data_IF_156836380611
#
_entry.id   IF_156836380611
#
_cell.length_a   1.000
_cell.length_b   1.000
_cell.length_c   1.000
_cell.angle_alpha   90.00
_cell.angle_beta   90.00
_cell.angle_gamma   90.00
#
_symmetry.space_group_name_H-M   'P 1'
#
loop_
_entity.id
_entity.type
_entity.pdbx_description
1 polymer ?
#
# COMPACT_ATOMS: atom_id res chain seq x y z
N UNK A 1 -20.45 4.53 -1.75
CA UNK A 1 -20.35 3.30 -1.18
C UNK A 1 -18.83 3.08 -0.39
N UNK A 2 -17.76 4.11 -0.65
CA UNK A 2 -16.83 4.32 0.08
C UNK A 2 -16.62 4.33 1.57
N UNK A 3 -17.62 4.77 2.15
CA UNK A 3 -18.11 5.18 3.73
C UNK A 3 -18.37 3.52 4.32
N UNK A 4 -19.01 2.75 3.57
CA UNK A 4 -19.10 1.78 4.19
C UNK A 4 -18.16 0.49 4.86
N UNK A 5 -16.78 0.44 4.22
CA UNK A 5 -15.36 -0.52 4.39
C UNK A 5 -15.15 0.05 5.68
N UNK A 6 -15.14 1.60 5.75
CA UNK A 6 -14.57 2.18 7.07
C UNK A 6 -15.03 1.38 8.36
N UNK A 7 -16.36 1.40 8.49
CA UNK A 7 -17.17 1.45 10.13
C UNK A 7 -17.09 0.04 10.51
N UNK A 8 -16.46 -1.38 9.25
CA UNK A 8 -16.68 -2.33 10.22
C UNK A 8 -15.29 -3.02 11.37
N UNK A 9 -14.30 -1.49 11.20
CA UNK A 9 -13.41 -2.27 11.58
C UNK A 9 -13.11 -1.33 13.14
N UNK A 10 -14.41 -0.97 13.73
CA UNK A 10 -13.94 -0.39 14.93
C UNK A 10 -14.83 -0.56 15.74
N UNK A 11 -15.04 -2.27 16.44
CA UNK A 11 -16.02 -2.61 17.27
C UNK A 11 -15.03 -3.97 18.06
N UNK A 12 -14.34 -3.59 19.39
CA UNK A 12 -14.54 -4.08 20.11
C UNK A 12 -13.44 -3.50 21.69
N UNK A 13 -13.86 -3.26 22.36
CA UNK A 13 -12.60 -3.24 23.32
C UNK A 13 -12.81 -4.33 24.62
N UNK A 14 -11.46 -4.55 24.88
CA UNK A 14 -10.96 -5.63 26.33
C UNK A 14 -10.00 -5.65 26.46
N UNK A 15 -9.72 -5.02 27.78
CA UNK A 15 -8.25 -4.75 28.50
C UNK A 15 -7.65 -5.51 28.72
N UNK A 16 -6.51 -5.39 28.36
CA UNK A 16 -5.67 -6.57 29.66
C UNK A 16 -4.23 -5.61 29.58
N UNK A 17 -3.70 -4.47 30.78
CA UNK A 17 -2.10 -4.37 31.00
C UNK A 17 -1.32 -5.16 31.56
N UNK A 18 -0.37 -5.17 30.81
CA UNK A 18 1.12 -5.45 31.25
C UNK A 18 2.22 -4.87 30.77
N UNK A 19 3.66 -4.13 31.36
CA UNK A 19 4.18 -3.49 30.62
C UNK A 19 5.38 -4.59 30.16
N UNK A 20 5.62 -4.30 28.96
CA UNK A 20 7.03 -4.52 28.26
C UNK A 20 7.62 -3.54 27.34
N UNK A 21 8.90 -2.74 27.18
CA UNK A 21 9.33 -1.59 26.19
C UNK A 21 9.78 -2.41 25.14
N UNK A 22 8.84 -3.63 24.50
CA UNK A 22 8.34 -3.45 22.90
C UNK A 22 7.06 -2.36 22.66
N UNK A 23 7.39 -1.17 21.98
CA UNK A 23 6.16 -0.64 21.45
C UNK A 23 5.61 -1.27 20.32
N UNK A 24 4.72 -2.43 20.70
CA UNK A 24 3.68 -3.33 19.59
C UNK A 24 2.80 -1.96 19.56
N UNK A 25 2.79 -1.51 18.66
CA UNK A 25 1.60 -0.46 18.07
C UNK A 25 0.10 -1.02 17.89
N UNK A 26 -0.60 -0.89 19.31
CA UNK A 26 -1.38 -1.26 19.24
C UNK A 26 -2.45 -1.22 17.69
N UNK A 27 -3.48 -2.48 17.40
CA UNK A 27 -4.51 -2.09 15.86
C UNK A 27 -5.24 -0.82 15.72
N UNK A 28 -5.42 0.21 16.88
CA UNK A 28 -5.57 1.15 16.71
C UNK A 28 -5.00 1.90 15.92
N UNK A 29 -3.41 2.07 16.79
CA UNK A 29 -2.38 3.10 16.63
C UNK A 29 -2.08 2.64 15.16
N UNK A 30 -2.12 1.48 14.33
CA UNK A 30 -1.15 0.99 13.03
C UNK A 30 -1.95 1.68 12.54
N UNK A 31 -3.61 1.12 12.40
CA UNK A 31 -4.46 2.00 11.31
C UNK A 31 -4.63 3.54 11.20
N UNK A 32 -4.54 4.12 12.56
CA UNK A 32 -4.37 5.55 12.76
C UNK A 32 -3.12 6.05 11.78
N UNK A 33 -1.94 5.30 12.09
CA UNK A 33 -0.63 5.65 11.26
C UNK A 33 -0.74 5.55 10.00
N UNK A 34 -1.51 4.55 9.08
CA UNK A 34 -2.25 4.26 7.68
C UNK A 34 -2.48 5.64 7.29
N UNK A 35 -4.13 6.11 8.01
CA UNK A 35 -4.82 7.14 7.94
C UNK A 35 -3.66 8.65 7.82
N UNK A 36 -3.10 8.76 8.48
CA UNK A 36 -2.35 9.80 8.68
C UNK A 36 -1.45 9.94 7.68
N UNK A 37 -0.90 8.98 6.85
CA UNK A 37 0.08 8.88 5.94
C UNK A 37 -0.54 9.21 4.78
N UNK A 38 -2.31 8.88 4.35
CA UNK A 38 -2.88 9.16 2.98
C UNK A 38 -3.60 9.90 3.57
N UNK A 39 -3.89 11.00 4.56
CA UNK A 39 -4.12 12.09 4.79
C UNK A 39 -3.42 13.34 4.42
N UNK A 40 -2.05 13.23 4.75
CA UNK A 40 -0.90 14.11 4.71
C UNK A 40 -0.48 13.79 2.87
N UNK A 41 -0.59 12.94 2.32
CA UNK A 41 0.25 12.62 1.10
C UNK A 41 -0.44 12.33 0.08
N UNK A 42 -1.31 11.53 0.36
CA UNK A 42 -2.71 10.81 -0.49
C UNK A 42 -2.94 11.70 -2.08
N UNK A 43 -2.86 13.21 -1.31
CA UNK A 43 -3.86 14.03 -2.51
C UNK A 43 -2.35 14.55 -3.69
N UNK A 44 -1.50 13.58 -3.58
CA UNK A 44 -0.08 14.34 -4.26
C UNK A 44 -0.44 13.03 -5.68
N UNK A 45 0.15 13.75 -6.90
CA UNK A 45 0.15 13.51 -8.12
C UNK A 45 0.67 11.64 -7.93
N UNK A 46 0.10 10.97 -8.44
CA UNK A 46 -0.20 9.29 -8.62
C UNK A 46 1.03 9.30 -10.11
N UNK A 47 2.50 10.17 -9.93
CA UNK A 47 3.38 9.48 -10.95
C UNK A 47 3.31 9.61 -12.35
N UNK A 48 2.46 11.10 -12.65
CA UNK A 48 2.22 11.69 -13.74
C UNK A 48 0.86 10.74 -14.78
N UNK A 49 0.05 10.06 -13.81
CA UNK A 49 -1.20 9.70 -14.11
C UNK A 49 -2.11 10.30 -13.29
N UNK A 50 -3.56 10.68 -14.09
CA UNK A 50 -4.45 11.77 -13.84
C UNK A 50 -4.97 11.06 -12.47
N UNK A 51 -4.55 11.09 -11.64
CA UNK A 51 -5.68 10.39 -10.81
C UNK A 51 -4.08 10.17 -9.43
N UNK A 52 -4.81 10.72 -8.15
CA UNK A 52 -4.27 10.86 -6.97
C UNK A 52 -3.68 9.79 -6.42
N UNK A 53 -2.42 9.49 -5.52
CA UNK A 53 -1.73 8.57 -4.70
C UNK A 53 -3.36 7.79 -4.26
N UNK A 54 -4.23 8.12 -3.49
CA UNK A 54 -5.05 7.69 -2.24
C UNK A 54 -6.41 6.94 -3.66
N UNK A 55 -7.18 7.99 -5.00
CA UNK A 55 -7.58 7.29 -5.59
C UNK A 55 -6.93 6.21 -6.18
N UNK A 56 -6.02 5.94 -6.70
CA UNK A 56 -5.07 4.75 -7.54
C UNK A 56 -5.58 3.60 -6.11
N UNK A 57 -4.93 4.02 -4.98
CA UNK A 57 -5.24 3.54 -3.80
C UNK A 57 -6.76 2.31 -3.99
N UNK A 58 -7.52 3.26 -4.01
CA UNK A 58 -8.94 3.30 -3.25
C UNK A 58 -9.80 2.38 -4.67
N UNK A 59 -8.96 2.88 -6.30
CA UNK A 59 -10.02 1.97 -7.23
C UNK A 59 -8.76 0.35 -6.98
N UNK A 60 -7.61 0.24 -7.08
CA UNK A 60 -7.07 -1.34 -7.03
C UNK A 60 -7.77 -1.89 -5.78
N UNK A 61 -8.39 -1.76 -4.61
CA UNK A 61 -9.19 -1.76 -3.51
C UNK A 61 -10.32 -2.26 -4.09
N UNK A 62 -10.81 -1.02 -4.77
CA UNK A 62 -12.50 -1.53 -4.76
C UNK A 62 -12.40 -3.08 -6.05
N UNK A 63 -11.72 -2.69 -6.22
CA UNK A 63 -11.69 -4.27 -7.71
C UNK A 63 -11.07 -5.25 -6.85
N UNK A 64 -10.37 -5.22 -6.13
CA UNK A 64 -9.87 -6.67 -5.44
C UNK A 64 -11.24 -7.60 -4.70
N UNK A 65 -11.66 -6.55 -4.24
CA UNK A 65 -12.72 -6.60 -3.02
C UNK A 65 -13.83 -6.72 -3.99
N UNK A 66 -14.49 -6.56 -5.29
CA UNK A 66 -15.52 -6.97 -6.25
C UNK A 66 -14.92 -7.94 -6.81
N UNK A 67 -14.07 -7.98 -7.17
CA UNK A 67 -13.45 -9.82 -7.59
C UNK A 67 -13.78 -11.16 -6.76
N UNK A 68 -13.57 -10.83 -5.30
CA UNK A 68 -14.18 -11.40 -4.38
C UNK A 68 -12.95 -12.24 -3.71
N UNK A 69 -11.79 -11.52 -3.70
CA UNK A 69 -9.80 -12.11 -3.04
C UNK A 69 -9.68 -12.22 -1.66
N UNK A 70 -11.38 -11.35 -1.01
CA UNK A 70 -10.80 -11.24 0.44
C UNK A 70 -10.19 -10.84 1.06
N UNK A 71 -10.43 -10.44 2.30
CA UNK A 71 -10.01 -9.21 3.11
C UNK A 71 -8.40 -8.86 2.99
N UNK A 72 -7.63 -9.84 2.94
CA UNK A 72 -5.88 -9.81 3.13
C UNK A 72 -5.64 -9.34 1.61
N UNK A 73 -6.09 -9.76 0.55
CA UNK A 73 -5.80 -9.24 -0.64
C UNK A 73 -6.55 -7.63 -1.23
N UNK A 74 -7.78 -7.23 -0.81
CA UNK A 74 -8.47 -6.28 -0.97
C UNK A 74 -7.44 -5.22 0.38
N UNK A 75 -6.43 -5.13 0.98
CA UNK A 75 -5.95 -4.83 2.30
C UNK A 75 -4.77 -4.27 1.61
N UNK A 76 -3.67 -5.05 0.87
CA UNK A 76 -2.93 -5.73 0.14
C UNK A 76 -3.20 -4.91 -1.16
N UNK A 77 -4.23 -4.66 -2.18
CA UNK A 77 -4.23 -3.99 -2.91
C UNK A 77 -4.32 -2.29 -2.67
N UNK A 78 -5.36 -2.15 -1.57
CA UNK A 78 -5.21 -0.52 -0.96
C UNK A 78 -4.01 0.34 -0.82
N UNK A 79 -2.84 -0.88 0.18
CA UNK A 79 -1.37 -0.40 0.49
C UNK A 79 -0.30 -0.79 -0.57
N UNK A 80 -0.36 -1.29 -1.64
CA UNK A 80 0.70 -1.48 -2.44
C UNK A 80 1.48 -0.92 -3.17
N UNK A 81 0.97 0.61 -3.12
CA UNK A 81 1.67 2.06 -3.31
C UNK A 81 2.31 2.85 -2.24
N UNK A 82 2.52 2.02 -1.29
CA UNK A 82 2.56 2.86 0.49
C UNK A 82 4.04 3.50 0.73
N UNK A 83 4.93 2.84 0.16
CA UNK A 83 6.34 3.20 -0.18
C UNK A 83 6.78 4.36 -0.79
N UNK A 84 6.04 4.85 -2.25
CA UNK A 84 5.85 6.04 -2.27
C UNK A 84 5.40 7.47 -1.57
N UNK A 85 4.59 7.03 -0.27
CA UNK A 85 3.88 7.68 0.59
C UNK A 85 5.14 8.13 1.43
N UNK A 86 5.89 7.05 1.86
CA UNK A 86 6.63 6.41 2.77
C UNK A 86 8.10 7.99 2.38
N UNK A 87 8.27 7.77 1.33
CA UNK A 87 9.44 8.58 0.62
C UNK A 87 8.82 10.23 0.52
N UNK A 88 8.14 10.51 0.56
CA UNK A 88 7.79 11.75 0.26
C UNK A 88 7.89 12.15 1.80
N UNK A 89 7.57 11.61 3.18
CA UNK A 89 8.30 11.91 4.72
C UNK A 89 9.93 11.90 4.68
N UNK A 90 10.09 11.28 4.17
CA UNK A 90 11.77 11.16 4.38
C UNK A 90 12.67 10.98 3.11
N UNK A 91 13.03 12.06 2.56
CA UNK A 91 13.79 12.70 1.49
C UNK A 91 15.02 11.67 1.03
N UNK A 92 15.63 11.17 2.09
CA UNK A 92 16.56 9.85 2.19
C UNK A 92 16.27 9.12 1.14
N UNK A 93 15.22 8.30 1.07
CA UNK A 93 14.58 7.35 0.03
C UNK A 93 15.47 7.74 -1.22
N UNK A 94 15.67 6.90 -1.73
CA UNK A 94 16.18 7.13 -2.92
C UNK A 94 15.02 7.14 -4.28
N UNK A 95 15.23 7.77 -4.96
CA UNK A 95 13.97 8.27 -5.82
C UNK A 95 14.18 7.76 -7.56
N UNK A 96 13.43 7.07 -8.48
CA UNK A 96 13.61 6.91 -9.18
C UNK A 96 12.81 7.76 -10.24
N UNK A 97 14.10 9.07 -10.62
CA UNK A 97 13.59 9.97 -11.18
C UNK A 97 12.18 10.74 -10.93
N UNK A 98 11.62 11.11 -11.99
CA UNK A 98 10.43 11.36 -11.62
C UNK A 98 9.17 10.24 -11.27
N UNK A 99 9.94 9.03 -11.65
CA UNK A 99 8.61 7.80 -11.26
C UNK A 99 8.49 7.04 -10.06
N UNK A 100 8.50 8.56 -8.74
CA UNK A 100 8.72 7.90 -7.55
C UNK A 100 9.57 7.20 -6.86
N UNK A 101 9.61 6.53 -5.68
CA UNK A 101 10.49 5.99 -4.67
C UNK A 101 11.02 4.63 -5.35
N UNK A 102 12.44 4.30 -5.29
CA UNK A 102 12.88 3.39 -5.88
C UNK A 102 12.62 1.82 -4.58
N UNK A 103 12.31 1.06 -4.73
CA UNK A 103 12.05 -0.03 -4.03
C UNK A 103 10.98 0.09 -2.84
N UNK A 104 9.90 0.93 -3.65
CA UNK A 104 8.95 1.16 -2.64
C UNK A 104 7.83 -0.14 -1.93
N UNK A 105 7.94 -1.29 -3.11
CA UNK A 105 7.49 -2.63 -2.46
C UNK A 105 8.02 -3.01 -1.38
N UNK A 106 8.85 -2.59 -1.28
CA UNK A 106 10.32 -3.68 -0.29
C UNK A 106 9.81 -2.38 1.06
N UNK A 107 10.25 -0.83 0.97
CA UNK A 107 9.73 0.04 2.22
C UNK A 107 8.27 0.24 2.34
N UNK A 108 7.43 -0.37 1.26
CA UNK A 108 6.07 -0.55 2.12
C UNK A 108 5.65 -1.57 2.84
N UNK A 109 6.12 -2.78 2.37
CA UNK A 109 5.88 -4.28 3.00
C UNK A 109 6.48 -4.31 4.41
N UNK A 110 7.72 -3.82 4.88
CA UNK A 110 8.75 -3.79 5.93
C UNK A 110 7.88 -3.00 6.39
N UNK A 111 7.20 -1.28 6.29
CA UNK A 111 6.92 -0.69 7.05
C UNK A 111 5.55 -1.29 7.36
N UNK A 112 4.88 -1.82 6.95
CA UNK A 112 3.48 -2.68 7.11
C UNK A 112 4.09 -3.39 8.22
N UNK A 113 4.68 -4.59 8.10
CA UNK A 113 5.57 -5.69 9.17
C UNK A 113 5.71 -4.89 10.26
N UNK A 114 6.44 -3.63 10.71
CA UNK A 114 6.87 -2.94 11.68
C UNK A 114 5.69 -2.51 12.79
N UNK A 115 4.17 -2.31 11.42
CA UNK A 115 2.93 -1.73 12.38
C UNK A 115 1.94 -3.06 12.33
N UNK A 116 2.64 -4.36 12.46
CA UNK A 116 2.17 -5.21 12.76
C UNK A 116 0.37 -6.09 11.73
N UNK A 117 1.09 -5.68 10.20
CA UNK A 117 0.16 -6.43 9.14
C UNK A 117 0.36 -7.66 9.35
N UNK A 118 -0.40 -8.44 8.91
CA UNK A 118 -0.16 -10.00 8.49
C UNK A 118 0.76 -10.18 7.54
N UNK A 119 1.97 -11.23 7.66
CA UNK A 119 2.78 -11.65 7.07
C UNK A 119 2.15 -12.05 5.28
N UNK A 120 1.08 -12.11 4.86
CA UNK A 120 0.80 -12.38 3.70
C UNK A 120 0.43 -10.87 3.12
N UNK A 121 -0.09 -10.26 4.04
CA UNK A 121 -0.23 -8.55 3.34
C UNK A 121 0.75 -8.29 3.20
N UNK A 122 2.07 -7.70 4.02
CA UNK A 122 3.01 -7.42 4.07
C UNK A 122 3.80 -8.22 2.31
N UNK A 123 3.49 -9.49 2.69
CA UNK A 123 4.45 -10.44 1.00
C UNK A 123 3.71 -10.02 0.01
N UNK A 124 2.50 -9.49 -0.06
CA UNK A 124 1.56 -9.45 -0.94
C UNK A 124 2.61 -7.56 -1.71
N UNK A 125 2.35 -7.05 -0.88
CA UNK A 125 2.43 -6.09 -0.95
C UNK A 125 4.28 -5.54 -1.36
N UNK A 126 5.08 -5.93 -0.82
CA UNK A 126 6.70 -6.62 -1.26
C UNK A 126 7.11 -7.08 -2.67
N UNK A 127 5.76 -7.28 -3.22
CA UNK A 127 5.52 -8.35 -4.55
C UNK A 127 5.40 -8.46 -5.88
N UNK A 128 4.32 -6.97 -5.60
CA UNK A 128 3.80 -6.49 -6.93
C UNK A 128 4.72 -5.96 -7.84
N UNK A 129 5.97 -5.35 -7.71
CA UNK A 129 6.54 -5.22 -8.48
C UNK A 129 7.17 -6.67 -9.50
N UNK A 130 7.31 -7.75 -8.17
CA UNK A 130 7.99 -8.67 -8.82
C UNK A 130 6.68 -9.59 -10.24
N UNK A 131 5.30 -9.70 -9.20
CA UNK A 131 4.34 -10.03 -9.93
C UNK A 131 4.09 -9.30 -11.38
N UNK A 132 4.39 -7.97 -11.55
CA UNK A 132 4.16 -6.86 -12.86
C UNK A 132 5.42 -7.39 -14.29
N UNK A 133 6.72 -7.77 -12.83
CA UNK A 133 7.81 -8.30 -14.20
C UNK A 133 7.48 -9.45 -14.47
N UNK A 134 6.63 -10.70 -13.87
CA UNK A 134 6.68 -12.03 -14.52
C UNK A 134 5.30 -11.89 -15.48
N UNK A 135 4.52 -11.24 -15.27
CA UNK A 135 3.57 -10.77 -16.29
C UNK A 135 3.57 -10.14 -17.21
N UNK A 136 4.41 -9.47 -17.66
CA UNK A 136 5.30 -8.75 -18.50
C UNK A 136 6.06 -9.89 -19.14
N UNK A 137 7.05 -10.62 -18.54
CA UNK A 137 7.86 -11.62 -19.17
C UNK A 137 7.17 -12.83 -19.92
N UNK A 138 5.84 -12.85 -19.58
CA UNK A 138 4.97 -13.94 -19.87
C UNK A 138 3.69 -13.92 -21.07
N UNK A 139 3.69 -12.58 -20.86
CA UNK A 139 2.29 -11.57 -21.63
C UNK A 139 2.96 -10.37 -22.10
N UNK A 140 3.39 -10.49 -23.62
CA UNK A 140 3.57 -9.17 -24.08
C UNK A 140 2.21 -8.19 -24.07
N UNK A 141 1.41 -8.59 -24.25
CA UNK A 141 -0.12 -7.37 -24.64
C UNK A 141 -0.27 -7.08 -22.91
N UNK A 142 0.42 -7.27 -21.94
CA UNK A 142 0.44 -7.32 -20.29
C UNK A 142 1.13 -6.13 -20.08
N UNK A 143 2.53 -6.08 -20.95
CA UNK A 143 3.35 -5.09 -20.89
C UNK A 143 3.33 -3.75 -21.93
N UNK A 144 2.64 -4.07 -22.84
CA UNK A 144 1.51 -2.85 -23.74
C UNK A 144 0.91 -2.08 -23.06
N UNK A 145 0.10 -2.60 -22.08
CA UNK A 145 -1.04 -1.72 -21.28
C UNK A 145 -0.05 -0.96 -20.31
N UNK A 146 1.27 -1.59 -20.10
CA UNK A 146 1.55 -0.86 -18.91
C UNK A 146 1.36 0.76 -19.35
N UNK A 147 1.47 1.70 -18.11
CA UNK A 147 1.69 3.09 -18.47
C UNK A 147 3.37 3.19 -18.10
N UNK A 148 3.53 4.39 -18.87
CA UNK A 148 4.80 4.78 -18.89
C UNK A 148 6.04 4.90 -17.41
N UNK A 149 5.08 5.73 -16.72
CA UNK A 149 5.63 5.22 -14.96
C UNK A 149 5.19 4.03 -14.53
N UNK A 150 4.42 2.96 -14.94
CA UNK A 150 4.55 1.84 -14.47
C UNK A 150 6.14 1.02 -14.98
N UNK A 151 6.29 1.34 -16.11
CA UNK A 151 7.17 0.86 -17.42
C UNK A 151 8.70 1.20 -16.20
N UNK A 152 9.17 2.80 -16.08
CA UNK A 152 10.12 2.67 -15.61
C UNK A 152 10.20 2.18 -14.30
N UNK A 153 9.15 1.57 -13.92
CA UNK A 153 9.56 0.54 -12.46
C UNK A 153 9.24 -0.95 -12.34
N UNK A 154 9.76 -1.23 -13.92
CA UNK A 154 10.18 -3.12 -13.83
C UNK A 154 11.39 -3.10 -13.22
#
# INVERSE_FOLDING_TARGET
MVFMLLRSLQRSPRLFLHSSRHCSTSVPGSVSRVFELFERHGKGDYIGEDVSQLEHALQAADLAHRSGHGLEATLAALLHDVGHLLGTEDKSHARMGDCGIANHENLGGEWLAGLGFSPRVCKLVSRHVDAKRYLCAVNQEYHDTLSSASKTTL
#
